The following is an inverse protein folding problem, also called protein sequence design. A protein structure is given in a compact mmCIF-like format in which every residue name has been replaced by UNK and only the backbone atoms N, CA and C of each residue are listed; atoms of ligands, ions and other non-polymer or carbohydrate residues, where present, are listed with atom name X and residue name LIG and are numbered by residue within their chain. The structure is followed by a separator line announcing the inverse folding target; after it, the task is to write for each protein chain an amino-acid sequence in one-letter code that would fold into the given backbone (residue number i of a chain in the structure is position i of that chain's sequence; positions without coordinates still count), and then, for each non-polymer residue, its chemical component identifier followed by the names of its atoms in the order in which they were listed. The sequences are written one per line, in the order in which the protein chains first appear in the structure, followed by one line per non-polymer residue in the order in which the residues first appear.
data_IF_349310807489
#
_entry.id   IF_349310807489
#
_cell.length_a   1.000
_cell.length_b   1.000
_cell.length_c   1.000
_cell.angle_alpha   90.00
_cell.angle_beta   90.00
_cell.angle_gamma   90.00
#
_symmetry.space_group_name_H-M   'P 1'
#
loop_
_entity.id
_entity.type
_entity.pdbx_description
1 polymer ?
#
# COMPACT_ATOMS: atom_id res chain seq x y z
N UNK A 1 20.94 3.88 -33.79
CA UNK A 1 19.77 3.50 -33.28
C UNK A 1 18.45 2.83 -33.90
N UNK A 2 18.49 1.54 -33.83
CA UNK A 2 17.70 0.94 -34.74
C UNK A 2 15.69 0.79 -34.66
N UNK A 3 15.16 1.32 -34.91
CA UNK A 3 14.07 1.37 -34.74
C UNK A 3 13.47 -0.43 -34.59
N UNK A 4 13.47 -0.62 -33.86
CA UNK A 4 12.46 -1.89 -34.12
C UNK A 4 11.16 -1.94 -34.66
N UNK A 5 10.71 -2.49 -35.66
CA UNK A 5 9.63 -2.54 -36.03
C UNK A 5 8.85 -3.51 -35.20
N UNK A 6 7.96 -3.39 -34.21
CA UNK A 6 6.64 -3.72 -33.71
C UNK A 6 5.69 -4.36 -34.56
N UNK A 7 5.93 -5.43 -35.31
CA UNK A 7 5.08 -6.08 -35.69
C UNK A 7 3.43 -6.16 -34.84
N UNK A 8 2.14 -5.33 -35.79
CA UNK A 8 1.15 -5.22 -34.71
C UNK A 8 0.45 -6.98 -34.24
N UNK A 9 -0.08 -6.96 -33.78
CA UNK A 9 -0.89 -8.20 -33.25
C UNK A 9 -2.54 -7.51 -33.22
N UNK A 10 -3.11 -8.55 -33.79
CA UNK A 10 -4.50 -7.96 -33.80
C UNK A 10 -5.59 -8.83 -32.51
N UNK A 11 -6.40 -7.91 -31.93
CA UNK A 11 -7.58 -7.80 -31.08
C UNK A 11 -8.50 -8.70 -31.59
N UNK A 12 -8.47 -9.58 -30.11
CA UNK A 12 -9.75 -10.86 -30.48
C UNK A 12 -11.48 -10.51 -30.40
N UNK A 13 -11.20 -9.16 -30.19
CA UNK A 13 -12.72 -8.78 -29.39
C UNK A 13 -13.46 -7.70 -30.56
N UNK A 14 -12.58 -6.82 -30.85
CA UNK A 14 -12.66 -6.15 -32.52
C UNK A 14 -11.86 -5.87 -33.69
N UNK A 15 -10.74 -7.37 -33.79
CA UNK A 15 -9.72 -7.00 -35.07
C UNK A 15 -9.04 -5.95 -35.43
N UNK A 16 -8.83 -4.51 -34.60
CA UNK A 16 -7.78 -4.06 -35.00
C UNK A 16 -6.54 -4.56 -34.71
N UNK A 17 -5.76 -3.84 -35.12
CA UNK A 17 -4.36 -4.25 -34.98
C UNK A 17 -3.65 -3.06 -34.10
N UNK A 18 -3.13 -3.65 -33.39
CA UNK A 18 -2.51 -2.68 -32.16
C UNK A 18 -1.17 -3.32 -31.64
N UNK A 19 0.03 -2.34 -31.33
CA UNK A 19 1.49 -2.89 -30.59
C UNK A 19 1.56 -3.72 -29.56
N UNK A 20 0.21 -3.17 -28.86
CA UNK A 20 0.28 -3.79 -27.42
C UNK A 20 -0.60 -4.59 -27.25
N UNK A 21 -1.43 -5.84 -26.94
CA UNK A 21 -2.43 -6.24 -26.46
C UNK A 21 -2.71 -7.35 -24.95
N UNK A 22 -3.57 -6.51 -24.32
CA UNK A 22 -3.57 -7.00 -22.83
C UNK A 22 -4.37 -7.86 -22.82
N UNK A 23 -4.48 -9.29 -22.60
CA UNK A 23 -5.18 -10.85 -22.71
C UNK A 23 -5.95 -10.56 -23.74
N UNK A 24 -5.26 -10.46 -24.90
CA UNK A 24 -5.55 -10.46 -26.34
C UNK A 24 -6.34 -9.73 -26.73
N UNK A 25 -6.90 -8.60 -25.84
CA UNK A 25 -7.45 -7.29 -26.24
C UNK A 25 -6.79 -6.11 -26.21
N UNK A 26 -7.11 -5.46 -27.14
CA UNK A 26 -6.62 -3.70 -27.27
C UNK A 26 -7.09 -3.16 -26.17
N UNK A 27 -6.53 -2.28 -26.22
CA UNK A 27 -6.74 -1.09 -24.74
C UNK A 27 -8.43 -0.86 -24.05
N UNK A 28 -9.19 -0.57 -25.75
CA UNK A 28 -10.40 -0.08 -25.67
C UNK A 28 -11.38 -1.47 -24.99
N UNK A 29 -10.86 -2.45 -25.24
CA UNK A 29 -11.76 -3.69 -25.20
C UNK A 29 -11.62 -4.21 -24.25
N UNK A 30 -10.03 -3.94 -23.91
CA UNK A 30 -9.73 -4.80 -22.32
C UNK A 30 -11.07 -3.55 -21.52
N UNK A 31 -10.46 -2.61 -21.44
CA UNK A 31 -10.97 -1.61 -20.06
C UNK A 31 -12.64 -1.85 -20.19
N UNK A 32 -13.81 -1.80 -21.68
CA UNK A 32 -15.03 -2.40 -21.05
C UNK A 32 -15.19 -3.69 -20.61
N UNK A 33 -14.58 -4.54 -20.82
CA UNK A 33 -14.21 -5.76 -20.47
C UNK A 33 -14.17 -6.04 -19.18
N UNK A 34 -12.71 -5.44 -18.30
CA UNK A 34 -12.83 -5.10 -17.14
C UNK A 34 -14.00 -4.66 -16.39
N UNK A 35 -14.74 -3.27 -17.00
CA UNK A 35 -15.67 -2.77 -16.12
C UNK A 35 -16.72 -3.41 -15.89
N UNK A 36 -17.14 -4.17 -16.88
CA UNK A 36 -17.99 -5.29 -17.16
C UNK A 36 -18.28 -6.50 -16.29
N UNK A 37 -17.46 -6.77 -15.61
CA UNK A 37 -17.26 -7.80 -14.83
C UNK A 37 -18.12 -7.75 -13.38
N UNK A 38 -18.81 -8.88 -13.02
CA UNK A 38 -19.86 -8.85 -12.05
C UNK A 38 -18.73 -8.90 -10.83
N UNK A 39 -19.54 -8.17 -9.53
CA UNK A 39 -18.69 -8.32 -8.37
C UNK A 39 -19.72 -9.88 -7.64
N UNK A 40 -18.90 -10.89 -7.06
CA UNK A 40 -19.59 -11.71 -6.44
C UNK A 40 -20.45 -11.30 -5.42
N UNK A 41 -21.66 -12.25 -4.93
CA UNK A 41 -22.15 -11.63 -4.07
C UNK A 41 -21.91 -11.95 -2.48
N UNK A 42 -22.11 -11.14 -1.76
CA UNK A 42 -21.39 -10.77 -0.14
C UNK A 42 -19.78 -10.11 -0.58
N UNK A 43 -19.88 -9.81 -1.70
CA UNK A 43 -18.64 -9.16 -1.32
C UNK A 43 -18.31 -7.82 -0.78
N UNK A 44 -17.21 -7.16 0.02
CA UNK A 44 -16.76 -6.11 0.49
C UNK A 44 -16.02 -5.63 -0.29
N UNK A 45 -15.47 -3.93 -0.43
CA UNK A 45 -14.52 -3.16 -1.19
C UNK A 45 -13.20 -3.70 0.10
N UNK A 46 -12.42 -4.24 -0.25
CA UNK A 46 -11.11 -4.51 0.32
C UNK A 46 -10.14 -3.38 1.30
N UNK A 47 -10.58 -2.52 0.71
CA UNK A 47 -10.03 -0.93 1.65
C UNK A 47 -10.95 -0.41 2.70
N UNK A 48 -12.17 -0.20 2.07
CA UNK A 48 -13.20 0.68 2.74
C UNK A 48 -14.24 -0.27 3.37
N UNK A 49 -14.19 -1.69 3.16
CA UNK A 49 -15.15 -2.69 3.71
C UNK A 49 -17.00 -2.19 2.71
N UNK A 50 -17.28 -1.10 2.43
CA UNK A 50 -18.26 -1.22 1.81
C UNK A 50 -18.69 -2.41 1.55
N UNK A 51 -19.91 -2.20 1.61
CA UNK A 51 -20.75 -3.87 1.04
C UNK A 51 -22.02 -3.58 -0.04
N UNK A 52 -22.07 -2.01 -0.44
CA UNK A 52 -23.30 -1.57 -1.42
C UNK A 52 -22.89 -2.37 -2.73
N UNK A 53 -23.63 -3.22 -3.31
CA UNK A 53 -23.30 -3.90 -4.43
C UNK A 53 -22.83 -2.81 -5.54
N UNK A 54 -24.15 -2.07 -5.73
CA UNK A 54 -23.86 -1.08 -6.84
C UNK A 54 -22.90 -0.73 -6.86
N UNK A 55 -22.03 -0.20 -5.93
CA UNK A 55 -20.84 0.57 -5.37
C UNK A 55 -19.51 -0.01 -6.41
N UNK A 56 -19.61 -1.35 -6.02
CA UNK A 56 -18.49 -1.79 -5.77
C UNK A 56 -18.19 -2.49 -7.66
N UNK A 57 -17.15 -2.85 -7.74
CA UNK A 57 -16.33 -2.93 -9.34
C UNK A 57 -14.88 -3.81 -8.74
N UNK A 58 -14.81 -4.77 -9.75
CA UNK A 58 -13.53 -5.98 -9.89
C UNK A 58 -12.48 -4.75 -10.26
N UNK A 59 -11.24 -4.60 -9.80
CA UNK A 59 -9.83 -4.00 -10.11
C UNK A 59 -8.65 -4.87 -10.70
N UNK A 60 -8.35 -4.97 -11.58
CA UNK A 60 -7.08 -5.48 -11.80
C UNK A 60 -6.09 -4.71 -11.05
N UNK A 61 -5.33 -5.35 -9.90
CA UNK A 61 -3.91 -4.45 -9.30
C UNK A 61 -3.11 -5.70 -9.43
N UNK A 62 -1.98 -5.56 -9.46
CA UNK A 62 -0.80 -6.54 -9.41
C UNK A 62 -1.38 -8.08 -10.09
N UNK A 63 -1.99 -8.46 -11.48
CA UNK A 63 -2.48 -9.39 -12.11
C UNK A 63 -3.54 -10.36 -11.13
N UNK A 64 -4.19 -9.22 -10.43
CA UNK A 64 -5.20 -9.81 -9.11
C UNK A 64 -6.15 -9.09 -9.32
N UNK A 65 -7.43 -9.89 -9.44
CA UNK A 65 -8.85 -9.30 -9.24
C UNK A 65 -9.11 -9.02 -7.70
N UNK A 66 -9.49 -7.79 -7.33
CA UNK A 66 -10.05 -7.05 -5.69
C UNK A 66 -11.30 -6.74 -5.95
N UNK A 67 -12.20 -6.78 -4.84
CA UNK A 67 -13.31 -6.15 -5.18
C UNK A 67 -13.34 -4.46 -4.41
N UNK A 68 -13.47 -3.27 -5.10
CA UNK A 68 -13.08 -2.78 -4.60
C UNK A 68 -14.22 -1.26 -4.62
N UNK A 69 -15.04 -0.25 -4.11
CA UNK A 69 -15.50 0.52 -4.57
C UNK A 69 -15.41 1.45 -5.57
N UNK A 70 -16.25 1.93 -6.20
CA UNK A 70 -15.66 2.80 -7.15
C UNK A 70 -14.35 4.15 -6.69
N UNK A 71 -14.56 4.71 -5.29
CA UNK A 71 -13.89 5.39 -4.73
C UNK A 71 -12.47 5.16 -4.55
N UNK A 72 -12.27 4.01 -3.89
CA UNK A 72 -11.45 2.95 -3.53
C UNK A 72 -10.33 2.65 -4.89
N UNK A 73 -11.42 2.48 -5.79
CA UNK A 73 -10.26 2.06 -7.17
C UNK A 73 -10.16 3.75 -7.77
N UNK A 74 -10.90 4.40 -8.08
CA UNK A 74 -10.06 5.86 -8.85
C UNK A 74 -9.29 6.25 -7.71
N UNK A 75 -9.01 5.93 -6.39
CA UNK A 75 -7.79 6.20 -5.98
C UNK A 75 -6.39 5.59 -6.29
N UNK A 76 -6.99 4.45 -6.15
CA UNK A 76 -5.89 3.20 -6.71
C UNK A 76 -5.23 4.03 -7.92
N UNK A 77 -6.02 3.84 -9.11
CA UNK A 77 -5.33 4.69 -10.49
C UNK A 77 -4.46 5.89 -10.07
N UNK A 78 -4.75 6.68 -9.45
CA UNK A 78 -3.90 7.83 -9.11
C UNK A 78 -2.83 7.86 -8.00
N UNK A 79 -2.46 6.59 -7.84
CA UNK A 79 -1.87 6.21 -6.57
C UNK A 79 -0.52 6.08 -7.27
N UNK A 80 0.45 6.95 -7.13
CA UNK A 80 2.08 6.24 -7.54
C UNK A 80 1.90 4.69 -7.17
N UNK A 81 2.93 3.71 -8.62
CA UNK A 81 3.66 2.71 -7.68
C UNK A 81 3.90 2.37 -6.55
N UNK A 82 3.09 1.96 -5.45
CA UNK A 82 3.73 1.02 -4.92
C UNK A 82 5.42 0.54 -4.49
N UNK A 83 5.85 0.74 -3.94
CA UNK A 83 7.63 -0.04 -4.41
C UNK A 83 6.96 -1.77 -3.66
N UNK A 84 7.72 -2.59 -4.68
CA UNK A 84 7.86 -4.07 -4.47
C UNK A 84 8.36 -4.86 -3.67
N UNK A 85 9.93 -3.90 -3.10
CA UNK A 85 10.79 -4.26 -1.97
C UNK A 85 10.80 -3.73 -1.42
N UNK A 86 11.07 -3.81 -0.11
CA UNK A 86 11.69 -3.54 1.05
C UNK A 86 13.17 -2.26 0.73
N UNK A 87 13.78 -3.11 -0.36
CA UNK A 87 14.95 -1.97 -1.04
C UNK A 87 14.46 -0.80 -1.36
N UNK A 88 13.47 -0.82 -2.48
CA UNK A 88 12.49 0.20 -3.11
C UNK A 88 12.19 1.35 -2.69
N UNK A 89 11.07 0.53 -1.07
CA UNK A 89 10.60 1.25 -0.39
C UNK A 89 11.71 2.42 0.93
N UNK A 90 13.13 1.81 0.83
CA UNK A 90 14.41 2.51 1.36
C UNK A 90 14.39 3.35 0.81
N UNK A 91 14.81 2.98 -0.57
CA UNK A 91 15.78 3.93 -2.05
C UNK A 91 14.17 5.16 -1.74
N UNK A 92 13.31 5.21 -2.15
CA UNK A 92 12.06 6.08 -1.91
C UNK A 92 12.28 6.83 -0.80
N UNK A 93 12.30 6.68 0.27
CA UNK A 93 11.94 7.12 1.62
C UNK A 93 13.81 8.05 1.51
N UNK A 94 14.55 7.19 1.07
CA UNK A 94 16.00 7.99 1.26
C UNK A 94 15.66 9.40 0.22
N UNK A 95 15.36 9.27 -0.87
CA UNK A 95 15.12 10.03 -1.88
C UNK A 95 14.14 11.22 -1.03
N UNK A 96 12.86 11.05 -0.87
CA UNK A 96 12.18 12.11 0.46
C UNK A 96 12.91 12.92 1.02
N UNK A 97 13.76 11.96 2.05
CA UNK A 97 14.55 12.56 3.14
C UNK A 97 15.90 13.34 3.16
N UNK A 98 16.05 13.26 1.54
CA UNK A 98 17.24 14.38 0.72
C UNK A 98 16.86 15.57 0.53
N UNK A 99 15.59 15.73 0.11
CA UNK A 99 14.35 17.05 -0.14
C UNK A 99 13.93 17.84 0.69
N UNK A 100 14.18 17.58 1.54
CA UNK A 100 13.88 18.76 2.72
C UNK A 100 15.19 18.41 3.87
N UNK A 101 15.82 19.44 3.53
CA UNK A 101 17.12 20.03 4.70
C UNK A 101 16.24 20.58 5.43
N UNK A 102 16.21 19.50 6.71
CA UNK A 102 16.11 19.78 8.41
C UNK A 102 16.82 21.58 7.78
N UNK A 103 15.82 22.54 7.96
CA UNK A 103 16.14 23.96 9.21
C UNK A 103 16.97 24.21 9.72
N UNK A 104 18.61 23.58 9.75
CA UNK A 104 19.70 23.62 10.30
C UNK A 104 20.28 25.18 9.98
N UNK A 105 19.80 26.12 10.72
CA UNK A 105 20.56 27.53 10.77
C UNK A 105 19.77 28.62 10.24
N UNK A 106 18.23 27.82 10.62
CA UNK A 106 17.27 29.39 10.25
C UNK A 106 17.88 30.26 11.17
N UNK A 107 18.60 31.34 11.26
CA UNK A 107 19.17 32.26 11.90
C UNK A 107 17.87 33.12 12.72
N UNK A 108 17.78 32.90 13.80
CA UNK A 108 16.38 33.28 14.79
C UNK A 108 16.87 34.87 14.55
N UNK A 109 15.69 35.47 13.54
CA UNK A 109 15.46 37.12 13.16
C UNK A 109 15.07 37.65 14.29
N UNK A 110 14.72 37.71 15.62
CA UNK A 110 14.26 37.93 16.57
C UNK A 110 15.38 38.77 17.29
N UNK A 111 15.48 39.86 17.08
CA UNK A 111 15.81 40.90 17.90
C UNK A 111 16.54 40.41 19.84
N UNK A 112 15.29 39.97 20.31
CA UNK A 112 15.82 39.52 21.56
C UNK A 112 15.11 37.65 21.35
N UNK A 113 17.06 36.70 21.60
CA UNK A 113 16.86 35.81 21.70
C UNK A 113 16.28 35.37 22.90
N UNK A 114 14.70 35.27 23.67
CA UNK A 114 14.44 35.18 24.94
C UNK A 114 14.73 33.05 24.63
N UNK A 115 15.16 32.36 25.20
CA UNK A 115 15.42 31.19 25.35
C UNK A 115 13.74 30.57 25.71
N UNK A 116 13.28 30.15 24.97
CA UNK A 116 11.84 29.29 25.24
C UNK A 116 12.19 27.46 25.90
N UNK A 117 13.60 27.99 26.19
CA UNK A 117 13.56 26.61 27.36
C UNK A 117 14.14 26.89 28.84
N UNK A 118 14.11 27.91 29.08
CA UNK A 118 13.71 28.67 30.45
C UNK A 118 12.46 28.90 31.05
N UNK A 119 12.03 27.50 31.18
CA UNK A 119 10.35 27.48 31.46
C UNK A 119 10.43 26.01 30.98
N UNK A 120 11.21 25.28 31.69
CA UNK A 120 10.75 24.11 31.92
C UNK A 120 8.71 23.46 32.31
N UNK A 121 8.38 22.81 30.87
CA UNK A 121 7.04 22.48 30.84
C UNK A 121 7.31 21.19 31.13
N UNK A 122 7.33 21.00 32.79
CA UNK A 122 6.43 20.09 33.86
C UNK A 122 6.59 19.99 34.79
N UNK A 123 6.37 20.93 35.99
CA UNK A 123 6.32 20.40 37.27
C UNK A 123 5.19 19.39 37.16
N UNK A 124 5.49 18.25 37.09
CA UNK A 124 4.98 16.86 37.18
C UNK A 124 5.69 16.11 38.73
N UNK A 125 5.30 16.52 39.77
CA UNK A 125 5.66 15.93 41.04
C UNK A 125 6.02 17.24 42.57
N UNK A 126 4.04 17.47 42.63
CA UNK A 126 4.50 18.34 43.72
C UNK A 126 4.79 17.42 45.03
N UNK A 127 5.28 17.51 46.19
CA UNK A 127 5.02 16.75 47.42
C UNK A 127 3.57 15.96 47.25
N UNK A 128 3.91 14.63 46.74
CA UNK A 128 2.15 13.71 47.37
C UNK A 128 1.64 13.26 45.72
N UNK A 129 2.47 13.47 44.90
CA UNK A 129 1.98 12.10 44.39
C UNK A 129 2.74 10.73 44.37
N UNK A 130 1.67 9.87 44.86
CA UNK A 130 2.54 8.66 45.03
C UNK A 130 2.06 7.88 43.56
N UNK A 131 3.69 6.86 43.41
CA UNK A 131 3.10 6.37 42.14
C UNK A 131 2.62 5.10 42.76
N UNK A 132 1.35 4.98 42.24
CA UNK A 132 1.35 3.69 41.46
C UNK A 132 1.13 3.21 40.32
N UNK A 133 1.93 3.09 39.54
CA UNK A 133 2.11 2.14 38.78
C UNK A 133 2.06 0.41 39.05
N UNK A 134 0.88 0.11 39.29
CA UNK A 134 0.81 -1.38 39.42
C UNK A 134 1.18 -2.21 38.45
N UNK A 135 2.46 -2.62 38.60
CA UNK A 135 3.45 -3.50 37.78
C UNK A 135 3.33 -5.07 38.00
N UNK A 136 1.37 -5.33 36.94
CA UNK A 136 1.06 -6.11 37.29
C UNK A 136 1.43 -6.55 35.69
N UNK A 137 2.38 -7.96 35.31
CA UNK A 137 2.75 -8.13 34.20
C UNK A 137 1.13 -8.56 33.27
N UNK A 138 1.43 -8.02 31.90
CA UNK A 138 0.26 -8.51 30.96
C UNK A 138 0.39 -9.58 30.51
N UNK A 139 -0.19 -10.33 31.28
CA UNK A 139 -0.44 -12.02 31.05
C UNK A 139 -1.87 -12.23 30.04
N UNK A 140 -1.33 -12.25 28.71
CA UNK A 140 -2.44 -12.25 27.63
C UNK A 140 -2.36 -13.88 27.58
N UNK A 141 -3.21 -14.59 27.65
CA UNK A 141 -4.09 -16.29 28.15
C UNK A 141 -4.31 -15.85 26.27
N UNK A 142 -2.87 -16.89 25.83
CA UNK A 142 -3.53 -17.48 24.95
C UNK A 142 -3.98 -18.66 24.89
N UNK A 143 -5.57 -19.12 24.71
CA UNK A 143 -5.95 -20.08 24.33
C UNK A 143 -5.27 -21.11 23.43
N UNK A 144 -4.17 -22.33 23.92
CA UNK A 144 -4.05 -23.26 22.81
C UNK A 144 -4.84 -23.85 22.70
N UNK A 145 -5.50 -23.55 21.71
CA UNK A 145 -6.88 -24.92 21.22
C UNK A 145 -5.89 -25.34 19.57
N UNK A 146 -5.62 -26.64 19.86
CA UNK A 146 -4.49 -27.44 19.75
C UNK A 146 -4.42 -27.49 17.89
N UNK A 147 -3.95 -26.59 17.41
CA UNK A 147 -3.67 -26.44 16.28
C UNK A 147 -2.53 -27.96 15.06
N UNK A 148 -3.01 -29.28 15.37
CA UNK A 148 -2.66 -30.37 14.81
C UNK A 148 -2.49 -30.18 13.34
N UNK A 149 -1.67 -29.03 12.68
CA UNK A 149 -1.26 -28.13 11.49
C UNK A 149 0.28 -29.57 11.43
N UNK A 150 -0.27 -30.41 10.51
CA UNK A 150 0.95 -30.85 9.44
C UNK A 150 1.80 -30.60 8.64
N UNK A 151 2.62 -30.25 9.12
CA UNK A 151 3.95 -29.34 8.30
C UNK A 151 4.08 -30.01 7.23
N UNK A 152 3.42 -29.97 5.85
CA UNK A 152 4.14 -30.36 4.52
C UNK A 152 5.90 -29.53 4.23
N UNK A 153 6.52 -30.23 4.77
CA UNK A 153 7.62 -29.25 3.85
C UNK A 153 7.80 -28.61 2.56
N UNK A 154 7.76 -28.00 1.58
CA UNK A 154 7.77 -27.67 0.57
C UNK A 154 9.24 -27.36 0.49
N UNK A 155 9.88 -28.70 0.11
CA UNK A 155 10.98 -29.32 -0.25
C UNK A 155 11.39 -27.49 -1.94
N UNK A 156 11.63 -26.56 -2.14
CA UNK A 156 12.28 -26.44 -2.89
C UNK A 156 13.05 -26.73 -3.99
N UNK A 157 12.89 -27.31 -5.33
CA UNK A 157 13.93 -28.19 -5.64
C UNK A 157 15.06 -26.84 -6.23
N UNK A 158 16.25 -27.44 -6.65
CA UNK A 158 17.51 -26.43 -6.81
C UNK A 158 17.67 -26.20 -8.61
N UNK A 159 17.89 -24.65 -8.57
CA UNK A 159 17.67 -24.46 -9.62
C UNK A 159 18.98 -25.11 -10.53
N UNK A 160 18.54 -25.26 -12.25
CA UNK A 160 19.60 -25.85 -13.11
C UNK A 160 20.69 -25.12 -13.33
N UNK A 161 21.38 -25.57 -13.48
CA UNK A 161 22.98 -25.26 -14.16
C UNK A 161 23.38 -25.02 -15.36
#
# INVERSE_FOLDING_TARGET
MSATESKGECCQACGAEVPHLRRGRCTVCYLRWAESRPVGAGAACVVCGNRRRDDLQLIEYRRRWMPMCHTCGQRLHRMDDVPQSLLELRARLARERRAVPRRAGAADGRVFQIDRRIGDRRRFGGPGSEEFIDAAPLVIETAADEFEGEYTQIVSPAPPS
#
